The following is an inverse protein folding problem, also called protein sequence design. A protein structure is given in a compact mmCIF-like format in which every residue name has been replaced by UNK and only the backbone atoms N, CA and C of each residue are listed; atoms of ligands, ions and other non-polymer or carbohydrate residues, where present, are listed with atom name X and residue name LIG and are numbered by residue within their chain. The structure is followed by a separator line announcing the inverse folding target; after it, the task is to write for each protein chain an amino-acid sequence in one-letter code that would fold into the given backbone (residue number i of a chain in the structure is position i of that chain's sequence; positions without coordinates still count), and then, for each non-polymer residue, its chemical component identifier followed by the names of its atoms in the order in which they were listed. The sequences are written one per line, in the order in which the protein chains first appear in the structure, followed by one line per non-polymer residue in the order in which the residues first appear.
data_IF_763918783834
#
_entry.id   IF_763918783834
#
_cell.length_a   1.000
_cell.length_b   1.000
_cell.length_c   1.000
_cell.angle_alpha   90.00
_cell.angle_beta   90.00
_cell.angle_gamma   90.00
#
_symmetry.space_group_name_H-M   'P 1'
#
loop_
_entity.id
_entity.type
_entity.pdbx_description
1 polymer ?
#
# COMPACT_ATOMS: atom_id res chain seq x y z
N UNK A 1 -20.58 68.74 -14.17
CA UNK A 1 -21.49 67.25 -14.29
C UNK A 1 -19.76 66.96 -13.50
N UNK A 2 -19.43 66.58 -11.90
CA UNK A 2 -18.28 66.19 -11.19
C UNK A 2 -18.17 64.42 -11.09
N UNK A 3 -17.45 63.98 -11.79
CA UNK A 3 -17.46 62.43 -11.24
C UNK A 3 -16.34 62.12 -10.58
N UNK A 4 -16.46 62.24 -9.22
CA UNK A 4 -15.01 61.47 -8.55
C UNK A 4 -15.08 60.15 -8.88
N UNK A 5 -14.21 60.00 -9.71
CA UNK A 5 -13.36 58.79 -10.15
C UNK A 5 -11.46 59.16 -8.49
N UNK A 6 -12.55 58.45 -7.60
CA UNK A 6 -11.69 58.63 -6.48
C UNK A 6 -10.67 56.69 -6.57
N UNK A 7 -9.26 56.94 -6.18
CA UNK A 7 -8.49 55.34 -6.58
C UNK A 7 -8.85 54.87 -5.53
N UNK A 8 -9.26 53.23 -5.62
CA UNK A 8 -10.03 52.54 -4.64
C UNK A 8 -9.70 51.11 -5.28
N UNK A 9 -8.68 51.22 -6.69
CA UNK A 9 -8.50 49.76 -7.32
C UNK A 9 -7.41 49.44 -5.96
N UNK A 10 -6.34 49.81 -5.72
CA UNK A 10 -5.21 49.41 -4.78
C UNK A 10 -5.75 48.95 -3.29
N UNK A 11 -6.91 48.96 -2.77
CA UNK A 11 -7.14 48.90 -1.89
C UNK A 11 -7.80 47.62 -1.74
N UNK A 12 -8.99 47.70 -3.57
CA UNK A 12 -9.53 46.58 -3.56
C UNK A 12 -8.74 45.47 -3.88
N UNK A 13 -7.93 45.63 -4.60
CA UNK A 13 -6.79 44.44 -5.08
C UNK A 13 -6.11 44.16 -4.13
N UNK A 14 -5.90 44.93 -2.84
CA UNK A 14 -5.54 44.23 -1.72
C UNK A 14 -6.64 43.49 -1.05
N UNK A 15 -8.08 43.60 -0.70
CA UNK A 15 -8.44 42.63 -0.22
C UNK A 15 -8.67 41.73 -0.82
N UNK A 16 -8.98 41.81 -2.33
CA UNK A 16 -9.07 40.39 -2.96
C UNK A 16 -7.76 39.64 -3.01
N UNK A 17 -6.84 40.32 -2.98
CA UNK A 17 -5.29 39.08 -2.86
C UNK A 17 -5.78 38.88 -1.54
N UNK A 18 -5.97 39.38 -0.18
CA UNK A 18 -5.65 38.87 1.32
C UNK A 18 -6.71 37.68 1.01
N UNK A 19 -8.01 37.87 0.79
CA UNK A 19 -9.07 36.77 0.34
C UNK A 19 -8.74 35.66 -0.54
N UNK A 20 -7.59 35.56 -1.25
CA UNK A 20 -7.26 35.10 -1.89
C UNK A 20 -6.10 33.81 -1.22
N UNK A 21 -5.68 34.89 0.03
CA UNK A 21 -4.63 34.09 0.32
C UNK A 21 -4.80 33.55 1.85
N UNK A 22 -6.67 33.82 2.10
CA UNK A 22 -6.77 33.18 2.86
C UNK A 22 -7.73 31.95 2.38
N UNK A 23 -8.09 31.63 1.32
CA UNK A 23 -8.71 30.88 0.86
C UNK A 23 -7.66 29.98 0.61
N UNK A 24 -6.53 29.87 -0.03
CA UNK A 24 -5.38 29.84 -0.53
C UNK A 24 -4.78 28.61 0.71
N UNK A 25 -4.47 29.23 1.81
CA UNK A 25 -3.91 28.84 2.99
C UNK A 25 -4.64 27.99 3.43
N UNK A 26 -5.91 27.94 3.64
CA UNK A 26 -7.10 27.00 3.99
C UNK A 26 -6.86 25.53 3.03
N UNK A 27 -6.84 26.18 1.89
CA UNK A 27 -6.68 24.70 1.03
C UNK A 27 -5.71 23.85 1.34
N UNK A 28 -4.60 24.65 1.75
CA UNK A 28 -3.11 23.97 2.17
C UNK A 28 -3.01 23.13 2.73
N UNK A 29 -3.71 23.83 4.22
CA UNK A 29 -4.04 22.81 5.80
C UNK A 29 -4.93 21.69 5.80
N UNK A 30 -6.04 22.34 4.97
CA UNK A 30 -6.82 21.22 4.45
C UNK A 30 -6.80 19.28 3.87
N UNK A 31 -5.64 20.04 2.71
CA UNK A 31 -4.76 18.67 1.86
C UNK A 31 -4.27 17.86 3.17
N UNK A 32 -4.08 18.20 4.06
CA UNK A 32 -3.06 16.97 5.17
C UNK A 32 -4.40 16.28 5.62
N UNK A 33 -4.85 15.20 5.76
CA UNK A 33 -3.87 14.19 5.75
C UNK A 33 -4.81 12.69 5.00
N UNK A 34 -3.78 12.55 3.80
CA UNK A 34 -4.49 11.06 3.13
C UNK A 34 -3.09 10.64 2.07
N UNK A 35 -2.10 10.69 2.96
CA UNK A 35 -0.90 9.85 2.43
C UNK A 35 -0.94 8.68 3.05
N UNK A 36 -1.11 8.53 4.29
CA UNK A 36 -1.25 7.07 4.75
C UNK A 36 -2.28 6.43 4.14
N UNK A 37 -3.35 6.57 3.80
CA UNK A 37 -4.11 6.09 3.44
C UNK A 37 -4.20 5.34 1.92
N UNK A 38 -3.35 6.78 1.38
CA UNK A 38 -3.07 6.25 -0.28
C UNK A 38 -1.80 5.10 0.20
N UNK A 39 -1.09 5.03 1.13
CA UNK A 39 0.49 4.36 0.99
C UNK A 39 -0.54 2.56 1.45
N UNK A 40 -1.32 2.86 2.99
CA UNK A 40 -2.25 1.78 2.62
C UNK A 40 -2.49 0.57 1.49
N UNK A 41 -3.67 1.42 0.78
CA UNK A 41 -3.86 0.84 -0.47
C UNK A 41 -2.75 0.36 -1.77
N UNK A 42 -1.58 1.27 -1.93
CA UNK A 42 -1.07 1.18 -2.48
C UNK A 42 0.00 -0.56 -2.03
N UNK A 43 0.47 -0.35 -0.97
CA UNK A 43 0.24 -1.78 -0.26
C UNK A 43 -0.26 -2.97 -0.70
N UNK A 44 -1.33 -2.92 -0.50
CA UNK A 44 -1.87 -3.96 -0.76
C UNK A 44 -2.36 -4.34 -2.11
N UNK A 45 -2.41 -3.19 -2.87
CA UNK A 45 -2.49 -3.58 -4.26
C UNK A 45 -1.70 -3.85 -4.91
N UNK A 46 -0.34 -3.68 -4.39
CA UNK A 46 1.39 -3.95 -4.84
C UNK A 46 1.32 -5.68 -4.58
N UNK A 47 1.02 -5.51 -3.19
CA UNK A 47 1.31 -7.29 -2.19
C UNK A 47 0.25 -7.95 -3.13
N UNK A 48 -1.36 -7.99 -3.77
CA UNK A 48 -1.97 -8.98 -4.04
C UNK A 48 -0.94 -9.15 -5.97
N UNK A 49 -1.12 -8.10 -6.39
CA UNK A 49 -0.35 -7.68 -7.53
C UNK A 49 1.02 -9.06 -7.90
N UNK A 50 1.91 -8.60 -6.76
CA UNK A 50 3.02 -9.27 -6.85
C UNK A 50 2.46 -11.18 -6.06
N UNK A 51 2.16 -11.32 -4.99
CA UNK A 51 1.15 -12.41 -4.71
C UNK A 51 0.65 -13.30 -5.99
N UNK A 52 -0.21 -12.85 -7.28
CA UNK A 52 -1.09 -13.00 -8.27
C UNK A 52 0.46 -13.47 -9.45
N UNK A 53 1.26 -12.27 -9.70
CA UNK A 53 2.29 -12.82 -10.45
C UNK A 53 3.38 -14.21 -9.91
N UNK A 54 3.52 -14.24 -8.68
CA UNK A 54 4.46 -15.49 -8.00
C UNK A 54 3.84 -16.82 -8.30
N UNK A 55 1.71 -16.88 -8.19
CA UNK A 55 1.17 -17.46 -7.74
C UNK A 55 0.95 -18.21 -9.85
N UNK A 56 1.28 -17.46 -10.54
CA UNK A 56 1.19 -17.56 -11.92
C UNK A 56 2.21 -17.98 -12.55
N UNK A 57 3.55 -17.53 -11.99
CA UNK A 57 4.65 -17.76 -12.52
C UNK A 57 5.26 -19.28 -12.10
N UNK A 58 4.67 -20.05 -10.82
CA UNK A 58 4.50 -21.52 -10.32
C UNK A 58 3.90 -22.23 -11.12
N UNK A 59 2.59 -21.88 -11.43
CA UNK A 59 2.04 -22.53 -12.49
C UNK A 59 2.34 -23.10 -13.81
N UNK A 60 2.95 -21.44 -14.41
CA UNK A 60 3.47 -21.50 -15.88
C UNK A 60 4.64 -22.64 -16.28
N UNK A 61 5.98 -22.28 -14.68
CA UNK A 61 7.08 -22.26 -14.70
C UNK A 61 7.66 -24.06 -14.12
N UNK A 62 5.96 -24.50 -13.90
CA UNK A 62 6.19 -25.92 -13.15
C UNK A 62 7.14 -25.80 -11.94
N UNK A 63 7.63 -24.99 -11.17
CA UNK A 63 8.58 -24.54 -10.45
C UNK A 63 7.67 -23.81 -9.28
N UNK A 64 8.80 -24.56 -7.73
CA UNK A 64 7.54 -23.45 -6.54
C UNK A 64 8.01 -22.02 -6.25
N UNK A 65 7.28 -21.15 -6.11
CA UNK A 65 7.96 -19.85 -5.23
C UNK A 65 7.70 -19.64 -4.11
N UNK A 66 8.93 -18.83 -3.43
CA UNK A 66 8.78 -19.27 -2.37
C UNK A 66 8.60 -16.79 -1.79
N UNK A 67 7.52 -16.88 -1.04
CA UNK A 67 7.13 -15.88 -0.72
C UNK A 67 7.75 -15.51 0.80
N UNK A 68 8.61 -14.34 1.36
CA UNK A 68 9.14 -14.52 2.55
C UNK A 68 9.13 -12.85 3.11
N UNK A 69 8.20 -12.41 4.34
CA UNK A 69 8.41 -11.13 4.47
C UNK A 69 9.40 -10.70 5.64
N UNK A 70 10.18 -9.94 6.06
CA UNK A 70 11.09 -9.81 6.87
C UNK A 70 11.11 -8.10 7.50
N UNK A 71 9.56 -8.91 8.64
CA UNK A 71 9.65 -7.62 9.12
C UNK A 71 10.36 -6.47 9.74
N UNK A 72 11.43 -7.02 10.34
CA UNK A 72 12.45 -6.20 10.87
C UNK A 72 13.26 -5.26 9.79
N UNK A 73 12.71 -5.52 8.31
CA UNK A 73 13.65 -4.95 7.87
C UNK A 73 12.35 -3.85 6.78
N UNK A 74 11.50 -4.26 7.07
CA UNK A 74 10.37 -3.54 6.04
C UNK A 74 9.95 -3.81 4.65
N UNK A 75 10.66 -5.45 4.39
CA UNK A 75 10.55 -5.65 3.22
C UNK A 75 10.03 -6.89 3.14
N UNK A 76 9.38 -7.46 1.90
CA UNK A 76 9.66 -8.48 1.15
C UNK A 76 9.98 -9.04 0.22
N UNK A 77 10.24 -10.57 -0.42
CA UNK A 77 10.95 -10.86 -1.50
C UNK A 77 10.47 -12.26 -2.01
N UNK A 78 10.74 -12.62 -3.11
CA UNK A 78 10.29 -13.73 -3.60
C UNK A 78 11.35 -14.05 -4.53
N UNK A 79 11.24 -15.57 -4.46
CA UNK A 79 12.60 -16.32 -5.27
C UNK A 79 12.35 -17.61 -5.80
N UNK A 80 12.96 -18.32 -6.56
CA UNK A 80 12.42 -19.84 -6.92
C UNK A 80 13.37 -20.90 -6.05
N UNK A 81 14.70 -20.59 -5.73
CA UNK A 81 16.06 -21.23 -5.00
C UNK A 81 16.50 -20.45 -3.69
N UNK A 82 16.45 -20.73 -2.62
CA UNK A 82 17.87 -20.89 -1.68
C UNK A 82 18.57 -19.90 -1.84
N UNK A 83 19.45 -18.69 -1.57
CA UNK A 83 20.79 -18.32 -1.95
C UNK A 83 20.80 -17.89 -3.57
N UNK A 84 19.75 -18.05 -4.70
CA UNK A 84 19.74 -17.58 -5.57
C UNK A 84 19.22 -15.66 -5.30
N UNK A 85 19.32 -14.97 -5.93
CA UNK A 85 18.65 -13.63 -5.81
C UNK A 85 17.24 -13.06 -6.13
N UNK A 86 16.22 -12.61 -5.03
CA UNK A 86 14.63 -13.22 -5.43
C UNK A 86 14.78 -12.02 -6.84
N UNK A 87 13.85 -12.73 -7.61
CA UNK A 87 12.68 -12.24 -8.83
C UNK A 87 11.77 -10.93 -8.46
N UNK A 88 11.44 -10.75 -7.77
CA UNK A 88 10.74 -9.35 -6.76
C UNK A 88 11.65 -9.34 -5.43
N UNK A 89 11.83 -7.77 -5.14
CA UNK A 89 12.00 -7.93 -4.06
C UNK A 89 11.29 -5.98 -3.70
N UNK A 90 10.30 -5.94 -2.19
CA UNK A 90 9.86 -4.47 -2.07
C UNK A 90 10.24 -4.47 -0.67
N UNK A 91 10.64 -2.95 -0.74
CA UNK A 91 10.53 -2.39 0.88
C UNK A 91 8.65 -1.77 0.52
N UNK A 92 8.21 -1.51 1.76
CA UNK A 92 7.02 -0.84 2.57
C UNK A 92 7.56 -0.36 3.58
N UNK A 93 6.42 0.58 4.09
CA UNK A 93 6.20 1.42 5.17
C UNK A 93 6.77 0.91 6.49
N UNK A 94 7.67 1.80 7.11
CA UNK A 94 7.65 1.77 8.52
C UNK A 94 6.53 1.58 9.56
N UNK A 95 5.29 2.37 8.82
CA UNK A 95 3.94 2.75 9.24
C UNK A 95 3.11 1.15 9.12
N UNK A 96 3.87 0.04 8.64
CA UNK A 96 2.95 -1.45 8.19
C UNK A 96 3.79 -2.22 9.07
N UNK A 97 2.89 -2.96 10.02
CA UNK A 97 3.28 -4.21 10.99
C UNK A 97 2.71 -5.34 10.59
N UNK A 98 3.57 -6.27 10.38
CA UNK A 98 2.97 -7.78 9.84
C UNK A 98 3.23 -8.30 11.47
N UNK A 99 2.26 -9.10 11.31
CA UNK A 99 2.29 -10.16 12.84
C UNK A 99 1.56 -11.44 11.93
N UNK A 100 2.70 -12.41 12.59
CA UNK A 100 2.12 -14.05 12.39
C UNK A 100 0.92 -14.49 13.10
N UNK A 101 -0.05 -15.23 12.55
CA UNK A 101 -1.52 -15.74 12.74
C UNK A 101 -1.44 -17.09 12.46
N UNK A 102 -2.60 -17.92 12.11
CA UNK A 102 -2.01 -18.92 11.92
C UNK A 102 -1.24 -19.36 10.52
N UNK A 103 -0.43 -18.77 9.87
CA UNK A 103 0.66 -19.20 9.01
C UNK A 103 1.50 -18.54 9.84
N UNK A 104 3.07 -18.88 9.14
CA UNK A 104 4.20 -17.43 9.48
C UNK A 104 4.25 -16.66 8.41
N UNK A 105 5.22 -15.54 8.42
CA UNK A 105 5.25 -14.74 7.55
C UNK A 105 6.54 -15.39 6.68
N UNK A 106 6.05 -16.75 5.88
CA UNK A 106 6.92 -17.75 5.07
C UNK A 106 5.62 -18.82 4.43
N UNK A 107 5.62 -18.74 2.83
CA UNK A 107 4.70 -19.30 2.52
C UNK A 107 5.66 -19.99 0.93
N UNK A 108 4.67 -20.59 0.31
CA UNK A 108 5.23 -20.89 -1.07
C UNK A 108 4.08 -21.26 -1.70
N UNK A 109 3.96 -21.04 -3.44
CA UNK A 109 3.31 -21.12 -3.95
C UNK A 109 3.91 -22.17 -4.86
N UNK A 110 3.01 -23.51 -4.90
CA UNK A 110 3.64 -25.05 -5.53
C UNK A 110 3.45 -24.61 -7.11
N UNK A 111 3.64 -25.52 -7.74
CA UNK A 111 3.60 -25.55 -9.13
C UNK A 111 2.39 -25.88 -9.58
N UNK A 112 1.09 -26.47 -8.78
CA UNK A 112 -0.28 -26.09 -9.05
C UNK A 112 -1.22 -25.32 -9.34
N UNK A 113 -0.26 -24.20 -8.69
CA UNK A 113 -0.88 -22.92 -7.64
C UNK A 113 -1.56 -22.98 -6.68
N UNK A 114 -1.32 -24.20 -5.67
CA UNK A 114 -1.58 -23.90 -4.18
C UNK A 114 -0.36 -23.64 -3.59
N UNK A 115 -0.98 -23.43 -2.33
CA UNK A 115 -0.06 -22.62 -1.38
C UNK A 115 0.50 -23.60 -0.22
N UNK A 116 1.34 -24.36 0.11
CA UNK A 116 1.66 -25.18 0.89
C UNK A 116 1.72 -24.60 1.89
N UNK A 117 0.79 -23.60 2.80
CA UNK A 117 0.42 -23.26 3.98
C UNK A 117 -0.92 -22.44 3.88
N UNK A 118 -1.77 -23.07 4.33
CA UNK A 118 -2.76 -22.11 4.29
C UNK A 118 -3.58 -21.92 5.48
N UNK A 119 -4.14 -20.46 5.99
CA UNK A 119 -4.36 -20.04 7.12
C UNK A 119 -4.19 -18.10 6.83
N UNK A 120 -3.73 -17.59 7.82
CA UNK A 120 -3.92 -16.03 7.71
C UNK A 120 -2.82 -15.62 8.46
N UNK A 121 -2.32 -14.52 7.91
CA UNK A 121 -1.27 -13.36 9.02
C UNK A 121 -2.04 -12.45 9.24
N UNK A 122 -1.50 -11.03 9.90
CA UNK A 122 -2.05 -9.87 10.31
C UNK A 122 -1.69 -8.44 9.99
N UNK A 123 -1.81 -7.76 9.27
CA UNK A 123 -1.44 -6.11 8.54
C UNK A 123 -1.92 -5.60 9.38
N UNK A 124 -1.27 -4.82 10.24
CA UNK A 124 -1.30 -3.42 10.76
C UNK A 124 -0.88 -1.91 10.58
N UNK A 125 -1.58 -1.35 10.32
CA UNK A 125 -1.47 0.21 9.25
C UNK A 125 -2.07 1.22 10.45
N UNK A 126 -1.58 2.63 10.17
CA UNK A 126 -1.45 3.62 11.40
C UNK A 126 -3.19 3.60 11.75
N UNK A 127 -4.32 3.26 10.83
CA UNK A 127 -5.57 3.68 11.13
C UNK A 127 -6.15 2.60 10.97
N UNK A 128 -6.27 1.55 10.26
CA UNK A 128 -6.91 0.08 10.27
C UNK A 128 -6.14 -1.26 10.38
N UNK A 129 -6.87 -1.90 10.42
CA UNK A 129 -6.40 -3.72 10.89
C UNK A 129 -6.68 -4.43 9.50
N UNK A 130 -5.48 -5.22 9.44
CA UNK A 130 -6.35 -6.21 8.07
C UNK A 130 -5.70 -7.54 8.47
N UNK A 131 -6.29 -8.69 7.92
CA UNK A 131 -6.25 -10.16 7.86
C UNK A 131 -6.08 -10.56 6.16
N UNK A 132 -4.98 -10.98 5.87
CA UNK A 132 -4.59 -11.47 4.25
C UNK A 132 -4.65 -13.13 4.80
N UNK A 133 -5.79 -13.54 4.15
CA UNK A 133 -6.13 -15.28 4.53
C UNK A 133 -6.09 -15.92 3.18
N UNK A 134 -5.30 -16.53 2.97
CA UNK A 134 -4.61 -18.21 2.41
C UNK A 134 -5.87 -19.07 2.13
N UNK A 135 -6.58 -19.66 1.60
CA UNK A 135 -7.72 -20.53 1.23
C UNK A 135 -6.59 -21.83 0.73
N UNK A 136 -7.59 -23.05 1.24
CA UNK A 136 -6.96 -24.22 1.16
C UNK A 136 -8.07 -24.40 -0.33
N UNK A 137 -7.00 -25.42 -1.60
CA UNK A 137 -7.38 -25.67 -2.32
C UNK A 137 -7.76 -24.14 -3.42
N UNK A 138 -6.40 -24.52 -4.75
CA UNK A 138 -6.54 -23.54 -5.56
C UNK A 138 -5.42 -21.75 -5.59
N UNK A 139 -4.93 -21.85 -4.09
CA UNK A 139 -4.16 -20.91 -4.00
C UNK A 139 -4.71 -19.36 -4.03
N UNK A 140 -6.08 -19.81 -3.53
CA UNK A 140 -6.69 -18.03 -3.62
C UNK A 140 -6.45 -17.43 -2.51
N UNK A 141 -6.50 -16.47 -2.25
CA UNK A 141 -6.09 -15.14 -1.11
C UNK A 141 -7.04 -14.25 -1.12
N UNK A 142 -7.22 -13.22 -0.04
CA UNK A 142 -7.88 -12.45 0.22
C UNK A 142 -7.74 -11.42 1.52
N UNK A 143 -8.17 -10.17 1.36
CA UNK A 143 -7.50 -9.08 2.40
C UNK A 143 -8.64 -8.80 3.50
N UNK A 144 -9.20 -8.67 4.52
CA UNK A 144 -10.04 -8.28 5.01
C UNK A 144 -9.89 -7.36 6.57
N UNK A 145 -10.42 -6.23 6.13
CA UNK A 145 -10.55 -5.27 6.88
C UNK A 145 -11.20 -5.50 8.15
N UNK A 146 -10.31 -5.50 9.90
CA UNK A 146 -10.93 -6.31 11.01
C UNK A 146 -11.64 -4.85 11.86
#
# INVERSE_FOLDING_TARGET
MSQNQKGFTLIESLIVLSVFMIISSITVFYLKPQHSVIEDEAFFTQLQADLLYAQQYAISHQHEVSVVFVQNEYRYYMFLQYGLPPFIERSYSTNIKLREGTIPLYLKFLSDGNVNKFGSFFIYTKKKNYRLTFLIGRGRFYVTEQ
#
